data_IF_842706924797
#
_entry.id   IF_842706924797
#
_cell.length_a   1.000
_cell.length_b   1.000
_cell.length_c   1.000
_cell.angle_alpha   90.00
_cell.angle_beta   90.00
_cell.angle_gamma   90.00
#
_symmetry.space_group_name_H-M   'P 1'
#
loop_
_entity.id
_entity.type
_entity.pdbx_description
1 polymer ?
#
# COMPACT_ATOMS: atom_id res chain seq x y z
N UNK A 1 1.56 5.95 -16.72
CA UNK A 1 1.20 6.79 -16.36
C UNK A 1 2.24 6.98 -15.20
N UNK A 2 2.91 8.89 -15.50
CA UNK A 2 3.61 9.77 -14.65
C UNK A 2 2.76 8.74 -12.83
N UNK A 3 3.69 9.22 -12.04
CA UNK A 3 3.39 8.98 -10.18
C UNK A 3 4.29 10.08 -9.97
N UNK A 4 3.97 10.51 -8.56
CA UNK A 4 4.68 10.88 -7.49
C UNK A 4 6.05 10.42 -7.34
N UNK A 5 6.92 10.39 -7.27
CA UNK A 5 7.79 9.31 -6.37
C UNK A 5 7.85 10.17 -5.09
N UNK A 6 7.74 11.32 -4.38
CA UNK A 6 7.36 11.51 -2.93
C UNK A 6 6.33 12.61 -2.60
N UNK A 7 6.09 12.52 -1.32
CA UNK A 7 4.92 12.95 -0.52
C UNK A 7 5.21 14.91 -1.45
N UNK A 8 5.77 15.39 -1.56
CA UNK A 8 5.66 16.42 -2.24
C UNK A 8 5.72 16.89 -3.92
N UNK A 9 5.45 15.94 -4.08
CA UNK A 9 5.57 15.60 -5.84
C UNK A 9 3.41 15.41 -5.72
N UNK A 10 3.14 14.68 -4.82
CA UNK A 10 1.68 14.66 -4.69
C UNK A 10 0.57 15.98 -5.14
N UNK A 11 0.22 15.78 -6.43
CA UNK A 11 -1.24 16.97 -6.71
C UNK A 11 -2.85 16.22 -7.10
N UNK A 12 -3.21 17.61 -7.08
CA UNK A 12 -4.61 17.16 -7.30
C UNK A 12 -4.91 16.74 -8.91
N UNK A 13 -4.52 17.26 -9.24
CA UNK A 13 -4.46 16.36 -11.09
C UNK A 13 -4.11 14.81 -11.05
N UNK A 14 -3.29 14.33 -10.15
CA UNK A 14 -2.90 12.71 -10.61
C UNK A 14 -4.21 12.37 -9.47
N UNK A 15 -4.10 12.91 -8.17
CA UNK A 15 -5.06 12.08 -7.12
C UNK A 15 -6.53 12.31 -7.44
N UNK A 16 -7.39 13.42 -8.30
CA UNK A 16 -8.20 12.64 -9.02
C UNK A 16 -8.63 11.89 -10.01
N UNK A 17 -7.31 11.98 -10.96
CA UNK A 17 -6.98 10.45 -11.86
C UNK A 17 -7.66 9.51 -11.59
N UNK A 18 -6.37 8.93 -10.03
CA UNK A 18 -6.41 7.88 -10.02
C UNK A 18 -7.49 7.33 -8.81
N UNK A 19 -8.42 8.18 -8.58
CA UNK A 19 -9.90 8.11 -7.65
C UNK A 19 -10.78 7.83 -8.82
N UNK A 20 -10.91 8.64 -9.75
CA UNK A 20 -11.89 8.50 -11.10
C UNK A 20 -12.03 6.89 -11.36
N UNK A 21 -10.37 6.81 -12.15
CA UNK A 21 -10.33 5.10 -12.47
C UNK A 21 -10.40 4.02 -11.37
N UNK A 22 -10.44 4.32 -10.53
CA UNK A 22 -11.23 3.10 -8.76
C UNK A 22 -11.87 3.42 -9.20
N UNK A 23 -13.35 3.93 -9.59
CA UNK A 23 -14.60 4.21 -9.42
C UNK A 23 -14.68 4.62 -8.26
N UNK A 24 -13.65 5.50 -7.47
CA UNK A 24 -14.26 6.30 -6.02
C UNK A 24 -14.76 7.81 -5.95
N UNK A 25 -15.13 8.04 -7.28
CA UNK A 25 -15.70 9.51 -7.48
C UNK A 25 -16.96 9.46 -7.62
N UNK A 26 -17.85 9.70 -7.68
CA UNK A 26 -19.10 10.14 -8.05
C UNK A 26 -19.16 10.93 -9.32
N UNK A 27 -19.40 10.86 -10.39
CA UNK A 27 -20.01 12.09 -11.32
C UNK A 27 -19.97 13.78 -11.01
N UNK A 28 -18.58 14.32 -11.20
CA UNK A 28 -18.72 15.71 -11.36
C UNK A 28 -18.04 16.06 -9.68
N UNK A 29 -17.80 14.71 -8.91
CA UNK A 29 -16.46 14.91 -7.91
C UNK A 29 -15.22 14.99 -8.04
N UNK A 30 -14.65 15.92 -7.62
CA UNK A 30 -12.76 15.86 -7.69
C UNK A 30 -12.96 16.31 -6.45
N UNK A 31 -11.61 15.80 -6.04
CA UNK A 31 -10.30 16.60 -4.79
C UNK A 31 -10.20 17.91 -5.19
N UNK A 32 -10.33 19.02 -4.22
CA UNK A 32 -10.53 20.48 -4.75
C UNK A 32 -8.85 20.94 -3.78
N UNK A 33 -8.98 20.12 -2.68
CA UNK A 33 -7.63 20.46 -2.00
C UNK A 33 -7.19 19.16 -1.14
N UNK A 34 -6.09 19.07 -0.60
CA UNK A 34 -5.33 17.72 0.42
C UNK A 34 -4.40 18.51 1.13
N UNK A 35 -4.31 17.60 2.04
CA UNK A 35 -2.78 17.52 3.13
C UNK A 35 -2.26 16.74 3.62
N UNK A 36 -1.51 16.52 3.61
CA UNK A 36 -0.80 15.18 4.16
C UNK A 36 0.33 14.97 5.52
N UNK A 37 0.40 14.08 6.14
CA UNK A 37 1.03 14.00 7.04
C UNK A 37 2.61 12.75 7.02
N UNK A 38 3.08 12.87 7.46
CA UNK A 38 4.14 11.51 7.01
C UNK A 38 3.95 10.82 8.95
N UNK A 39 3.63 9.65 8.80
CA UNK A 39 3.24 8.79 9.92
C UNK A 39 4.09 7.65 9.65
N UNK A 40 5.46 7.34 8.93
CA UNK A 40 6.41 6.72 9.08
C UNK A 40 7.55 7.03 10.12
N UNK A 41 7.56 8.60 10.34
CA UNK A 41 8.27 8.74 11.11
C UNK A 41 9.04 8.01 12.27
N UNK A 42 10.43 7.49 12.40
CA UNK A 42 11.19 6.78 13.35
C UNK A 42 10.81 5.42 13.91
N UNK A 43 10.04 5.22 12.51
CA UNK A 43 9.39 3.26 12.47
C UNK A 43 9.74 2.91 10.99
N UNK A 44 9.54 3.82 9.98
CA UNK A 44 9.72 3.29 8.63
C UNK A 44 11.14 3.26 7.86
N UNK A 45 12.04 2.49 7.90
CA UNK A 45 13.45 2.49 7.44
C UNK A 45 13.51 2.28 5.89
N UNK A 46 12.24 1.49 5.40
CA UNK A 46 12.14 1.06 3.94
C UNK A 46 11.60 1.61 3.02
N UNK A 47 10.70 2.66 3.64
CA UNK A 47 9.60 3.84 2.51
C UNK A 47 9.19 4.56 3.52
N UNK A 48 8.78 6.13 3.19
CA UNK A 48 7.71 7.00 3.17
C UNK A 48 6.64 6.73 3.06
N UNK A 49 5.66 7.15 4.30
CA UNK A 49 4.12 6.37 4.46
C UNK A 49 3.83 7.89 4.73
N UNK A 50 3.18 7.97 4.17
CA UNK A 50 1.96 9.79 4.47
C UNK A 50 0.63 9.63 4.46
N UNK A 51 -0.54 9.86 5.66
CA UNK A 51 -1.66 10.46 5.13
C UNK A 51 -2.00 11.44 4.37
N UNK A 52 -2.92 11.26 3.77
CA UNK A 52 -3.55 12.17 2.74
C UNK A 52 -4.60 12.52 3.35
N UNK A 53 -5.22 13.65 3.85
CA UNK A 53 -6.69 14.49 4.05
C UNK A 53 -7.21 14.39 3.03
N UNK A 54 -8.33 14.68 2.29
CA UNK A 54 -9.50 15.00 1.12
C UNK A 54 -10.22 16.16 1.14
N UNK A 55 -10.21 17.26 0.51
CA UNK A 55 -11.37 17.42 0.21
C UNK A 55 -11.67 17.66 -1.15
N UNK A 56 -13.24 17.55 -1.13
CA UNK A 56 -13.93 18.24 -2.62
C UNK A 56 -14.89 19.08 -2.62
N UNK A 57 -14.92 19.44 -4.00
CA UNK A 57 -15.74 20.59 -4.28
C UNK A 57 -17.57 20.14 -4.08
N UNK A 58 -17.79 19.09 -3.44
CA UNK A 58 -19.31 18.54 -3.09
C UNK A 58 -19.31 18.05 -1.76
N UNK A 59 -20.51 17.37 -1.02
CA UNK A 59 -20.79 16.15 -0.11
C UNK A 59 -19.91 14.87 -0.77
N UNK A 60 -19.02 14.56 -0.24
CA UNK A 60 -18.36 13.53 -0.52
C UNK A 60 -18.66 12.09 -0.69
N UNK A 61 -18.43 11.24 -1.38
CA UNK A 61 -18.74 9.60 -2.01
C UNK A 61 -17.45 9.17 -1.57
N UNK A 62 -16.40 10.05 -1.84
CA UNK A 62 -14.85 9.57 -2.38
C UNK A 62 -14.41 9.42 -0.96
N UNK A 63 -13.21 8.65 -0.52
CA UNK A 63 -12.42 8.45 0.46
C UNK A 63 -12.10 9.66 1.03
N UNK A 64 -12.16 10.05 2.84
CA UNK A 64 -11.88 11.31 3.48
C UNK A 64 -10.27 11.11 3.65
N UNK A 65 -9.54 10.28 3.87
CA UNK A 65 -8.36 9.94 3.93
C UNK A 65 -7.82 8.61 2.98
N UNK A 66 -6.04 8.61 2.96
CA UNK A 66 -5.70 7.52 2.32
C UNK A 66 -4.30 7.46 2.56
N UNK A 67 -3.47 6.40 2.67
CA UNK A 67 -2.50 6.28 3.08
C UNK A 67 -1.61 6.08 1.83
N UNK A 68 -0.46 6.58 1.27
CA UNK A 68 0.26 6.55 0.36
C UNK A 68 1.71 6.17 1.16
N UNK A 69 1.75 5.42 0.34
CA UNK A 69 4.15 4.97 -0.02
C UNK A 69 4.45 5.11 -0.22
N UNK A 70 5.69 5.74 -0.25
CA UNK A 70 6.44 5.52 -1.53
C UNK A 70 7.60 4.92 -1.07
N UNK A 71 8.69 4.70 -1.57
CA UNK A 71 10.40 4.41 -1.55
C UNK A 71 10.75 5.49 -1.12
N UNK A 72 11.99 5.14 0.07
CA UNK A 72 12.74 5.66 0.80
C UNK A 72 13.91 6.36 -0.32
N UNK A 73 14.18 7.69 0.32
CA UNK A 73 14.82 8.92 -0.22
C UNK A 73 16.71 8.62 0.39
N UNK A 74 16.58 8.07 1.48
CA UNK A 74 17.73 7.29 1.86
C UNK A 74 18.22 6.12 0.74
N UNK A 75 19.40 6.61 0.83
CA UNK A 75 20.13 6.05 -0.36
C UNK A 75 20.62 4.57 -0.56
N UNK A 76 21.42 4.07 0.81
CA UNK A 76 21.30 2.98 1.29
C UNK A 76 20.08 1.97 1.29
N UNK A 77 19.32 2.33 1.67
CA UNK A 77 18.33 1.90 2.39
C UNK A 77 17.48 1.68 0.71
N UNK A 78 17.38 2.55 -0.20
CA UNK A 78 16.83 2.38 -1.42
C UNK A 78 17.45 1.50 -2.44
N UNK A 79 18.46 1.10 -2.24
CA UNK A 79 19.25 0.12 -3.21
C UNK A 79 19.20 -1.38 -2.42
N UNK A 80 19.23 -1.47 -0.98
CA UNK A 80 18.84 -2.73 -0.33
C UNK A 80 17.26 -3.05 -0.67
N UNK A 81 16.24 -2.33 -0.78
CA UNK A 81 15.02 -2.95 -0.95
C UNK A 81 14.72 -2.99 -2.66
N UNK A 82 15.82 -2.46 -3.31
CA UNK A 82 15.72 -2.48 -4.68
C UNK A 82 16.41 -4.05 -4.96
N UNK A 83 17.23 -4.07 -4.53
CA UNK A 83 18.05 -5.20 -4.78
C UNK A 83 17.28 -6.95 -4.51
N UNK A 84 16.79 -6.41 -3.21
CA UNK A 84 15.83 -7.67 -2.46
C UNK A 84 13.92 -7.38 -3.53
N UNK A 85 13.99 -6.66 -4.06
CA UNK A 85 12.18 -6.32 -5.19
C UNK A 85 11.02 -6.04 -3.96
N UNK A 86 11.82 -5.30 -3.14
CA UNK A 86 10.46 -5.52 -2.16
C UNK A 86 9.46 -3.98 -2.39
N UNK A 87 9.79 -2.98 -3.10
CA UNK A 87 8.75 -2.15 -3.85
C UNK A 87 7.93 -3.42 -5.31
N UNK A 88 8.72 -3.86 -5.77
CA UNK A 88 8.24 -5.06 -6.90
C UNK A 88 6.95 -5.36 -6.23
N UNK A 89 7.58 -6.32 -5.58
CA UNK A 89 6.47 -7.08 -4.78
C UNK A 89 5.27 -6.79 -4.22
N UNK A 90 5.47 -5.23 -3.92
CA UNK A 90 4.36 -4.50 -3.18
C UNK A 90 2.73 -4.35 -4.28
N UNK A 91 3.79 -3.93 -5.38
CA UNK A 91 3.08 -3.47 -6.63
C UNK A 91 2.32 -5.05 -7.47
N UNK A 92 3.15 -5.62 -7.14
CA UNK A 92 2.98 -7.07 -7.86
C UNK A 92 1.58 -7.61 -6.90
N UNK A 93 1.72 -7.82 -5.43
CA UNK A 93 0.86 -8.34 -4.91
C UNK A 93 -0.76 -7.13 -5.18
N UNK A 94 -0.80 -6.13 -4.87
CA UNK A 94 -1.56 -5.44 -4.97
C UNK A 94 -2.44 -5.27 -6.71
N UNK A 95 -1.59 -5.39 -7.58
CA UNK A 95 -1.89 -5.86 -8.77
C UNK A 95 -2.58 -6.44 -8.94
N UNK A 96 -1.97 -7.78 -8.41
CA UNK A 96 -2.35 -9.28 -9.25
C UNK A 96 -2.81 -9.78 -8.36
N UNK A 97 -2.44 -10.26 -7.34
CA UNK A 97 -2.50 -11.40 -6.07
C UNK A 97 -3.68 -11.02 -5.66
N UNK A 98 -3.66 -9.70 -4.80
CA UNK A 98 -4.94 -9.38 -3.82
C UNK A 98 -6.13 -9.86 -4.14
N UNK A 99 -6.62 -9.54 -5.57
CA UNK A 99 -7.91 -9.56 -6.24
C UNK A 99 -8.62 -11.07 -6.34
N UNK A 100 -7.36 -12.04 -6.45
CA UNK A 100 -8.04 -14.11 -5.98
C UNK A 100 -7.59 -14.23 -4.49
N UNK A 101 -7.56 -13.22 -3.49
CA UNK A 101 -7.45 -12.97 -1.93
C UNK A 101 -9.01 -13.49 -1.88
N UNK A 102 -9.34 -14.05 -0.50
CA UNK A 102 -10.61 -14.04 -0.11
C UNK A 102 -10.53 -13.91 1.50
N UNK A 103 -9.61 -12.42 1.96
CA UNK A 103 -8.69 -12.25 3.45
C UNK A 103 -8.87 -10.23 3.69
N UNK A 104 -9.80 -10.05 4.60
CA UNK A 104 -9.15 -8.70 4.91
C UNK A 104 -8.24 -8.13 4.16
N UNK A 105 -8.10 -7.35 3.48
CA UNK A 105 -7.41 -6.45 2.28
C UNK A 105 -7.79 -5.12 2.47
N UNK A 106 -6.30 -4.02 2.79
CA UNK A 106 -7.58 -2.36 2.29
C UNK A 106 -7.56 -2.11 0.86
N UNK A 107 -8.83 -1.87 0.86
CA UNK A 107 -8.49 -1.40 -0.73
C UNK A 107 -7.36 -0.82 -1.34
N UNK A 108 -6.68 -1.17 -2.21
CA UNK A 108 -5.88 -0.09 -3.35
C UNK A 108 -6.33 0.64 -4.44
N UNK A 109 -6.17 1.68 -4.13
CA UNK A 109 -6.74 2.69 -5.23
C UNK A 109 -5.94 3.25 -6.36
N UNK A 110 -4.26 2.60 -6.05
CA UNK A 110 -3.48 2.91 -7.06
C UNK A 110 -2.22 2.16 -6.55
N UNK A 111 -1.33 1.02 -7.48
CA UNK A 111 -0.27 0.83 -7.38
C UNK A 111 0.85 1.04 -8.52
N UNK A 112 2.30 1.43 -8.97
CA UNK A 112 2.76 1.49 -10.14
C UNK A 112 4.23 1.57 -9.63
N UNK A 113 4.84 1.28 -10.21
CA UNK A 113 6.48 0.95 -9.76
C UNK A 113 6.96 1.45 -11.36
N UNK A 114 8.09 2.44 -11.21
CA UNK A 114 9.95 2.52 -13.03
C UNK A 114 10.47 1.62 -12.28
N UNK A 115 10.83 0.74 -13.42
CA UNK A 115 11.55 -0.53 -13.16
C UNK A 115 13.07 0.40 -13.79
N UNK A 116 12.79 1.21 -14.08
CA UNK A 116 14.58 2.20 -14.24
C UNK A 116 14.53 2.65 -13.14
N UNK A 117 13.92 3.64 -12.81
CA UNK A 117 14.53 4.16 -11.37
C UNK A 117 14.27 3.58 -9.94
N UNK A 118 14.07 2.41 -10.03
CA UNK A 118 13.67 1.89 -8.74
C UNK A 118 12.55 2.50 -7.69
N UNK A 119 11.49 3.68 -8.43
CA UNK A 119 10.47 4.27 -7.70
C UNK A 119 9.15 3.36 -7.62
N UNK A 120 8.36 3.59 -6.67
CA UNK A 120 7.33 3.19 -6.62
C UNK A 120 6.58 4.19 -5.96
N UNK A 121 5.05 4.04 -6.14
CA UNK A 121 4.19 4.51 -5.07
C UNK A 121 2.71 3.78 -4.76
N UNK A 122 2.58 3.47 -3.92
CA UNK A 122 0.89 2.58 -3.28
C UNK A 122 -0.12 3.20 -2.13
N UNK A 123 -0.94 3.44 -2.83
CA UNK A 123 -2.00 4.49 -2.66
C UNK A 123 -3.35 3.41 -2.00
N UNK A 124 -3.33 3.11 -0.42
CA UNK A 124 -4.58 2.65 -0.31
C UNK A 124 -5.44 3.19 0.91
N UNK A 125 -6.46 2.45 1.39
CA UNK A 125 -7.51 2.97 2.26
C UNK A 125 -6.33 2.88 3.35
N UNK A 126 -7.38 4.64 4.29
CA UNK A 126 -6.44 4.67 5.24
C UNK A 126 -7.51 3.96 6.63
N UNK A 127 -6.92 2.92 7.27
CA UNK A 127 -7.78 2.05 8.30
C UNK A 127 -7.26 2.38 9.96
N UNK A 128 -7.34 3.90 9.74
CA UNK A 128 -7.05 4.81 11.22
C UNK A 128 -8.14 4.64 12.33
N UNK A 129 -9.27 3.57 11.92
CA UNK A 129 -10.48 3.16 12.67
C UNK A 129 -10.07 2.04 13.47
N UNK A 130 -9.04 1.54 12.74
CA UNK A 130 -8.95 0.48 13.27
C UNK A 130 -7.06 0.39 14.80
N UNK A 131 -6.93 -0.54 15.13
CA UNK A 131 -5.88 -0.30 16.64
C UNK A 131 -4.27 -0.97 15.72
N UNK A 132 -3.23 -0.15 16.12
CA UNK A 132 -1.99 -0.98 15.62
C UNK A 132 -1.88 -1.98 17.14
N UNK A 133 -1.89 -2.84 16.57
CA UNK A 133 -0.65 -4.22 17.70
C UNK A 133 0.27 -3.76 18.58
N UNK A 134 0.36 -3.99 19.85
CA UNK A 134 1.58 -3.38 20.85
C UNK A 134 2.74 -4.08 20.38
N UNK A 135 3.73 -3.84 19.67
CA UNK A 135 5.00 -4.49 19.37
C UNK A 135 5.69 -5.06 20.92
N UNK A 136 5.71 -4.47 22.24
CA UNK A 136 6.58 -4.44 23.11
C UNK A 136 5.40 -5.19 24.11
N UNK A 137 3.60 -4.74 24.48
CA UNK A 137 3.12 -5.50 25.24
C UNK A 137 2.63 -7.05 24.62
N UNK A 138 2.19 -7.14 23.21
CA UNK A 138 1.85 -7.78 22.40
C UNK A 138 0.70 -8.10 21.97
N UNK A 139 -0.12 -9.26 21.78
CA UNK A 139 -1.50 -8.64 21.67
C UNK A 139 -2.62 -9.91 22.53
N UNK A 140 -3.86 -10.09 22.56
CA UNK A 140 -4.73 -10.63 23.31
C UNK A 140 -4.90 -12.39 22.68
N UNK A 141 -5.05 -13.17 23.65
CA UNK A 141 -4.99 -14.48 22.87
C UNK A 141 -6.45 -14.13 21.75
N UNK A 142 -7.72 -13.55 22.17
CA UNK A 142 -8.27 -13.35 20.57
C UNK A 142 -8.14 -12.94 19.70
N UNK A 143 -7.41 -11.21 19.75
CA UNK A 143 -6.62 -10.95 18.55
C UNK A 143 -6.15 -11.58 17.91
N UNK A 144 -4.88 -12.84 18.54
CA UNK A 144 -4.40 -14.02 17.84
C UNK A 144 -4.96 -14.82 17.11
N UNK A 145 -5.98 -15.06 17.38
CA UNK A 145 -6.94 -16.01 17.22
C UNK A 145 -7.81 -15.18 15.37
N UNK A 146 -7.62 -14.17 15.42
CA UNK A 146 -8.23 -13.83 14.64
C UNK A 146 -7.49 -13.53 13.73
N UNK A 147 -6.10 -13.07 13.65
CA UNK A 147 -4.81 -13.16 12.74
C UNK A 147 -4.84 -14.56 11.84
N UNK A 148 -5.28 -15.75 12.88
CA UNK A 148 -4.61 -17.07 12.78
C UNK A 148 -5.88 -17.42 11.77
N UNK A 149 -7.15 -17.28 12.27
CA UNK A 149 -8.18 -17.32 11.44
C UNK A 149 -8.19 -16.70 9.82
N UNK A 150 -7.21 -15.67 9.48
CA UNK A 150 -6.59 -14.61 8.48
C UNK A 150 -5.77 -15.56 7.68
N UNK A 151 -4.63 -15.60 8.18
CA UNK A 151 -2.64 -16.46 7.79
C UNK A 151 -3.22 -17.48 7.38
N UNK A 152 -3.93 -18.61 8.07
CA UNK A 152 -3.97 -20.04 7.58
C UNK A 152 -4.58 -20.40 6.56
N UNK A 153 -5.68 -19.91 5.89
CA UNK A 153 -6.66 -19.80 4.65
C UNK A 153 -5.71 -19.52 3.35
N UNK A 154 -5.00 -18.26 3.81
CA UNK A 154 -3.73 -17.79 2.87
C UNK A 154 -2.55 -18.48 2.89
N UNK A 155 -1.95 -18.97 3.95
CA UNK A 155 -0.64 -20.27 3.52
C UNK A 155 -1.39 -20.90 3.03
N UNK A 156 -2.85 -22.31 3.29
CA UNK A 156 -3.30 -23.61 2.75
C UNK A 156 -3.27 -23.34 1.48
N UNK A 157 -3.70 -22.05 0.93
CA UNK A 157 -4.26 -21.88 -0.54
C UNK A 157 -2.53 -21.96 -1.44
N UNK A 158 -1.39 -21.14 -1.16
CA UNK A 158 -0.37 -21.53 -1.78
C UNK A 158 0.40 -22.29 -1.46
N UNK A 159 0.20 -23.19 -0.52
CA UNK A 159 1.42 -24.40 0.16
C UNK A 159 1.65 -25.48 -0.73
N UNK A 160 2.92 -25.52 -1.35
CA UNK A 160 3.48 -26.27 -2.11
C UNK A 160 3.46 -25.66 -3.36
N UNK A 161 2.30 -24.38 -3.68
CA UNK A 161 2.31 -24.03 -5.03
C UNK A 161 3.00 -22.89 -5.41
N UNK A 162 3.57 -22.18 -4.32
CA UNK A 162 4.36 -20.74 -5.02
C UNK A 162 5.03 -20.39 -5.87
N UNK A 163 6.16 -21.68 -6.70
CA UNK A 163 6.81 -21.69 -7.36
C UNK A 163 5.82 -21.64 -8.61
N UNK A 164 4.79 -22.92 -8.80
CA UNK A 164 3.95 -22.41 -10.04
C UNK A 164 2.63 -21.51 -10.08
N UNK A 165 2.49 -21.00 -9.15
CA UNK A 165 1.61 -19.73 -9.21
C UNK A 165 2.40 -18.53 -9.59
N UNK A 166 3.43 -18.47 -8.83
CA UNK A 166 4.62 -16.89 -8.93
C UNK A 166 5.68 -17.41 -9.83
N UNK A 167 5.49 -17.69 -10.91
CA UNK A 167 7.37 -18.52 -11.31
C UNK A 167 8.35 -17.52 -11.71
N UNK A 168 7.85 -16.12 -11.47
CA UNK A 168 8.81 -14.85 -11.83
C UNK A 168 8.70 -13.71 -10.75
N UNK A 169 8.51 -14.27 -9.69
CA UNK A 169 8.81 -13.39 -8.22
C UNK A 169 9.71 -14.29 -7.59
N UNK A 170 10.93 -12.82 -7.01
CA UNK A 170 12.24 -12.86 -6.45
C UNK A 170 12.09 -13.79 -5.17
N UNK A 171 12.79 -14.92 -4.61
CA UNK A 171 12.47 -15.39 -3.41
C UNK A 171 13.72 -14.91 -2.96
N UNK A 172 13.64 -15.02 -1.52
CA UNK A 172 14.69 -15.42 -0.32
C UNK A 172 14.55 -16.37 0.34
N UNK A 173 15.49 -17.65 -0.38
CA UNK A 173 15.29 -18.26 0.17
C UNK A 173 16.33 -18.73 1.56
N UNK A 174 15.37 -19.05 2.72
CA UNK A 174 16.20 -19.20 3.95
C UNK A 174 17.11 -19.94 4.15
N UNK A 175 18.56 -20.11 4.33
CA UNK A 175 19.64 -21.00 4.35
C UNK A 175 18.85 -21.93 5.43
#
# INVERSE_FOLDING_TARGET
MSFPVSPEGLNKEWLNKILDESGSLSDGEKVTNFSFENISEGVGLLGIVVRIRLTYNKPASGPASLVVKFATDEPENRELANTMNLYEREVIFFNEIAKGLDIPIPKCYFAAMDFDSGSDVIVLEDLFEYSLGDQIGGITARQAFMVVDVVAPLHAKYWGKGEETFPDMQRIDSD
#
